data_IF_070540257999
#
_entry.id   IF_070540257999
#
_cell.length_a   1.000
_cell.length_b   1.000
_cell.length_c   1.000
_cell.angle_alpha   90.00
_cell.angle_beta   90.00
_cell.angle_gamma   90.00
#
_symmetry.space_group_name_H-M   'P 1'
#
loop_
_entity.id
_entity.type
_entity.pdbx_description
1 polymer ?
#
# COMPACT_ATOMS: atom_id res chain seq x y z
N UNK A 1 16.51 -26.30 -27.71
CA UNK A 1 15.46 -25.50 -27.52
C UNK A 1 15.07 -25.47 -26.55
N UNK A 2 15.12 -24.19 -25.47
CA UNK A 2 13.66 -23.47 -26.46
C UNK A 2 11.72 -24.03 -25.02
N UNK A 3 12.61 -22.91 -24.18
CA UNK A 3 10.94 -21.92 -24.52
C UNK A 3 9.64 -22.26 -24.00
N UNK A 4 9.19 -22.71 -23.05
CA UNK A 4 7.71 -21.43 -22.60
C UNK A 4 7.98 -21.76 -21.07
N UNK A 5 8.50 -20.51 -20.41
CA UNK A 5 7.30 -19.19 -20.08
C UNK A 5 5.72 -19.71 -19.75
N UNK A 6 5.40 -19.81 -18.52
CA UNK A 6 4.31 -19.46 -18.08
C UNK A 6 4.30 -18.41 -16.63
N UNK A 7 4.20 -16.83 -17.14
CA UNK A 7 3.92 -15.71 -16.30
C UNK A 7 2.14 -16.40 -15.95
N UNK A 8 1.84 -15.15 -14.82
CA UNK A 8 0.58 -14.55 -14.28
C UNK A 8 -0.71 -16.09 -14.02
N UNK A 9 0.23 -15.68 -12.49
CA UNK A 9 -1.05 -16.26 -11.69
C UNK A 9 -1.05 -16.39 -9.86
N UNK A 10 -0.20 -14.88 -10.13
CA UNK A 10 -0.13 -14.11 -8.92
C UNK A 10 -2.01 -14.01 -8.06
N UNK A 11 -2.19 -14.68 -6.45
CA UNK A 11 -3.36 -15.28 -6.08
C UNK A 11 -4.00 -13.59 -5.75
N UNK A 12 -4.69 -12.72 -6.23
CA UNK A 12 -5.89 -11.72 -5.71
C UNK A 12 -6.02 -12.12 -4.45
N UNK A 13 -5.22 -11.35 -3.53
CA UNK A 13 -6.01 -11.13 -1.96
C UNK A 13 -4.93 -11.75 -0.80
N UNK A 14 -4.07 -11.89 -0.64
CA UNK A 14 -3.08 -12.53 0.13
C UNK A 14 -2.53 -11.21 1.26
N UNK A 15 -3.77 -10.87 1.14
CA UNK A 15 -3.97 -9.70 3.05
C UNK A 15 -4.90 -10.20 3.94
N UNK A 16 -4.79 -11.75 4.10
CA UNK A 16 -5.54 -12.21 5.23
C UNK A 16 -4.61 -11.80 6.69
N UNK A 17 -5.56 -11.20 7.12
CA UNK A 17 -5.09 -9.97 8.51
C UNK A 17 -3.65 -10.83 8.85
N UNK A 18 -2.07 -10.19 8.74
CA UNK A 18 -1.02 -10.15 9.44
C UNK A 18 -1.23 -9.38 10.83
N UNK A 19 -1.98 -10.45 11.89
CA UNK A 19 -1.64 -10.01 13.18
C UNK A 19 -0.36 -9.41 13.69
N UNK A 20 -0.74 -7.94 13.92
CA UNK A 20 0.75 -7.44 14.00
C UNK A 20 1.19 -8.09 15.55
N UNK A 21 2.02 -8.59 15.29
CA UNK A 21 3.22 -8.54 16.49
C UNK A 21 3.82 -7.48 16.63
N UNK A 22 3.38 -6.24 17.33
CA UNK A 22 4.19 -5.18 17.83
C UNK A 22 3.70 -5.20 19.73
N UNK A 23 4.31 -5.34 20.42
CA UNK A 23 4.24 -5.07 21.55
C UNK A 23 3.11 -5.78 22.68
N UNK A 24 3.40 -6.10 23.25
CA UNK A 24 2.57 -6.42 24.89
C UNK A 24 1.47 -4.90 25.10
N UNK A 25 0.90 -4.70 24.65
CA UNK A 25 0.01 -3.36 24.94
C UNK A 25 -2.00 -4.02 24.90
N UNK A 26 -2.36 -3.92 26.02
CA UNK A 26 -3.84 -3.82 26.14
C UNK A 26 -4.57 -3.96 24.94
N UNK A 27 -5.22 -5.34 24.14
CA UNK A 27 -6.09 -5.06 23.16
C UNK A 27 -7.40 -3.88 23.92
N UNK A 28 -7.37 -2.94 22.76
CA UNK A 28 -8.68 -2.76 23.14
C UNK A 28 -10.14 -3.33 22.38
N UNK A 29 -11.09 -2.93 22.69
CA UNK A 29 -12.27 -3.58 22.51
C UNK A 29 -12.81 -3.22 21.37
N UNK A 30 -12.53 -4.12 20.22
CA UNK A 30 -12.89 -4.01 18.90
C UNK A 30 -13.89 -2.69 18.36
N UNK A 31 -12.89 -1.63 18.59
CA UNK A 31 -12.73 -0.54 17.96
C UNK A 31 -12.55 -0.92 16.59
N UNK A 32 -14.09 -0.04 15.90
CA UNK A 32 -14.23 -0.25 14.66
C UNK A 32 -12.60 0.93 13.74
N UNK A 33 -11.85 0.21 13.00
CA UNK A 33 -10.56 1.25 12.61
C UNK A 33 -11.29 1.53 11.32
N UNK A 34 -11.12 2.71 11.39
CA UNK A 34 -10.99 3.63 10.66
C UNK A 34 -10.05 3.53 9.18
N UNK A 35 -10.66 4.38 8.08
CA UNK A 35 -9.91 3.90 6.62
C UNK A 35 -8.55 4.64 6.99
N UNK A 36 -8.25 5.31 7.58
CA UNK A 36 -7.01 6.01 8.30
C UNK A 36 -6.38 4.78 8.80
N UNK A 37 -6.58 4.41 9.73
CA UNK A 37 -5.96 3.26 10.66
C UNK A 37 -5.80 2.17 9.57
N UNK A 38 -6.46 2.04 8.51
CA UNK A 38 -6.07 0.74 7.78
C UNK A 38 -5.05 1.09 6.37
N UNK A 39 -5.25 2.46 5.84
CA UNK A 39 -3.70 2.70 5.38
C UNK A 39 -2.63 2.74 6.06
N UNK A 40 -2.73 3.33 7.27
CA UNK A 40 -1.40 3.62 8.28
C UNK A 40 -1.18 2.48 8.30
N UNK A 41 -1.45 1.49 9.06
CA UNK A 41 -1.07 -0.40 8.98
C UNK A 41 -0.64 -0.69 7.87
N UNK A 42 -0.88 0.06 6.48
CA UNK A 42 -0.45 -0.83 5.55
C UNK A 42 0.55 -0.12 4.87
N UNK A 43 1.08 0.93 5.43
CA UNK A 43 2.02 1.93 5.36
C UNK A 43 3.25 1.23 6.14
N UNK A 44 3.03 1.22 7.13
CA UNK A 44 4.15 0.58 8.01
C UNK A 44 4.40 -0.80 7.78
N UNK A 45 3.72 -1.62 7.25
CA UNK A 45 3.97 -3.18 6.89
C UNK A 45 4.62 -3.35 5.45
N UNK A 46 4.69 -1.97 4.39
CA UNK A 46 5.42 -1.76 3.39
C UNK A 46 6.85 -1.25 3.79
N UNK A 47 6.87 -0.40 4.85
CA UNK A 47 8.27 0.02 5.57
C UNK A 47 9.04 -0.78 5.92
N UNK A 48 7.97 -2.10 6.14
CA UNK A 48 8.89 -3.32 6.85
C UNK A 48 9.20 -4.25 6.34
N UNK A 49 8.24 -4.86 5.33
CA UNK A 49 8.19 -5.64 4.51
C UNK A 49 8.70 -5.46 2.68
N UNK A 50 7.56 -4.27 2.15
CA UNK A 50 7.47 -4.12 1.28
C UNK A 50 8.82 -4.13 0.04
N UNK A 51 10.03 -4.31 0.63
CA UNK A 51 11.47 -4.05 -0.15
C UNK A 51 11.33 -2.65 -0.44
N UNK A 52 10.92 -1.42 -0.25
CA UNK A 52 10.54 -0.15 -0.42
C UNK A 52 12.74 0.44 -0.56
N UNK A 53 12.64 1.21 -1.42
CA UNK A 53 13.93 1.91 -1.49
C UNK A 53 14.24 2.84 -0.20
N UNK A 54 13.00 3.65 0.18
CA UNK A 54 12.57 4.39 1.52
C UNK A 54 12.14 4.22 2.14
N UNK A 55 11.78 5.30 3.46
CA UNK A 55 10.76 4.85 4.35
C UNK A 55 9.25 5.79 3.74
N UNK A 56 8.48 5.38 3.51
CA UNK A 56 7.16 6.00 3.13
C UNK A 56 6.64 6.96 4.83
N UNK A 57 6.65 8.12 4.49
CA UNK A 57 5.79 8.83 5.85
C UNK A 57 4.51 8.98 5.70
N UNK A 58 3.50 7.97 6.68
CA UNK A 58 2.01 7.99 6.99
C UNK A 58 1.76 9.51 6.82
N UNK A 59 2.19 10.39 7.80
CA UNK A 59 1.62 12.09 7.84
C UNK A 59 1.66 13.05 6.35
N UNK A 60 2.76 12.14 5.35
CA UNK A 60 3.21 12.60 3.98
C UNK A 60 2.22 12.77 3.04
N UNK A 61 1.93 10.98 2.83
CA UNK A 61 1.37 10.76 2.09
C UNK A 61 -0.48 10.57 2.03
N UNK A 62 -0.66 10.65 3.78
CA UNK A 62 -2.17 10.44 4.15
C UNK A 62 -3.12 11.83 2.87
N UNK A 63 -2.78 12.87 3.31
CA UNK A 63 -3.77 13.84 2.51
C UNK A 63 -4.20 13.63 1.02
N UNK A 64 -2.83 12.95 0.34
CA UNK A 64 -3.28 12.51 -1.00
C UNK A 64 -3.90 11.29 -1.12
N UNK A 65 -3.70 10.47 -0.17
CA UNK A 65 -4.60 8.63 -0.40
C UNK A 65 -5.90 8.88 0.17
N UNK A 66 -6.16 9.90 1.16
CA UNK A 66 -7.86 10.48 1.53
C UNK A 66 -8.33 11.14 0.38
N UNK A 67 -7.96 11.86 0.03
CA UNK A 67 -8.40 12.61 -1.33
C UNK A 67 -8.85 11.55 -2.11
N UNK A 68 -8.57 10.56 -2.48
CA UNK A 68 -8.77 9.47 -3.66
C UNK A 68 -9.92 8.51 -2.62
N UNK A 69 -9.65 8.21 -1.21
CA UNK A 69 -10.93 6.97 -0.93
C UNK A 69 -10.00 6.14 -0.63
N UNK A 70 -10.61 5.59 0.31
CA UNK A 70 -10.08 4.20 0.61
C UNK A 70 -9.50 3.38 -0.08
N UNK A 71 -10.25 2.67 -1.39
CA UNK A 71 -10.15 1.64 -2.20
C UNK A 71 -9.02 1.77 -3.41
N UNK A 72 -9.01 3.17 -3.41
CA UNK A 72 -8.00 3.54 -4.34
C UNK A 72 -6.74 3.79 -3.61
N UNK A 73 -6.68 3.93 -2.31
CA UNK A 73 -5.72 4.35 -2.08
C UNK A 73 -4.95 3.27 -1.19
N UNK A 74 -5.47 1.35 -1.24
CA UNK A 74 -4.89 0.67 -1.13
C UNK A 74 -4.62 0.16 -2.59
N UNK A 75 -5.02 0.51 -3.92
CA UNK A 75 -4.78 0.39 -5.17
C UNK A 75 -2.90 0.62 -5.73
N UNK A 76 -3.19 1.83 -4.83
CA UNK A 76 -1.82 2.64 -5.03
C UNK A 76 -0.79 2.40 -4.60
N UNK A 77 -1.01 1.70 -2.80
CA UNK A 77 -0.49 0.73 -1.87
C UNK A 77 0.02 -0.33 -2.37
N UNK A 78 -0.67 -0.81 -3.28
CA UNK A 78 -0.18 -2.38 -3.89
C UNK A 78 0.55 -2.03 -4.97
N UNK A 79 0.47 -0.75 -5.96
CA UNK A 79 1.16 -0.39 -7.01
C UNK A 79 2.63 0.25 -6.44
N UNK A 80 3.19 0.56 -5.51
CA UNK A 80 4.22 0.72 -4.92
C UNK A 80 4.47 -0.62 -4.34
N UNK A 81 3.92 -1.41 -4.04
CA UNK A 81 4.96 -2.50 -3.72
C UNK A 81 5.08 -3.48 -5.26
N UNK A 82 4.53 -3.67 -5.97
CA UNK A 82 4.86 -4.04 -7.08
C UNK A 82 6.20 -3.26 -7.74
N UNK A 83 6.15 -1.79 -7.39
CA UNK A 83 7.31 -1.25 -8.51
C UNK A 83 8.32 -0.97 -7.12
N UNK A 84 8.21 -1.23 -6.00
CA UNK A 84 9.12 -1.01 -4.86
C UNK A 84 10.42 -1.38 -4.73
N UNK A 85 11.13 -1.80 -5.72
CA UNK A 85 12.27 -2.33 -6.43
C UNK A 85 12.67 -1.33 -7.73
N UNK A 86 12.09 -0.39 -7.86
CA UNK A 86 12.45 0.47 -9.31
C UNK A 86 12.05 1.63 -8.71
N UNK A 87 11.36 1.89 -7.66
CA UNK A 87 10.97 3.43 -6.83
C UNK A 87 11.90 3.48 -6.11
N UNK A 88 12.86 4.84 -7.05
CA UNK A 88 13.53 5.85 -5.66
C UNK A 88 13.08 6.37 -4.54
N UNK A 89 11.98 7.22 -4.94
CA UNK A 89 11.14 7.87 -3.88
C UNK A 89 9.69 7.28 -3.66
N UNK A 90 9.35 6.53 -2.74
CA UNK A 90 8.36 6.03 -2.26
C UNK A 90 7.04 6.78 -1.90
N UNK A 91 7.50 7.92 -1.82
CA UNK A 91 6.64 9.17 -1.26
C UNK A 91 5.63 10.36 -2.17
N UNK A 92 6.90 10.47 -3.26
CA UNK A 92 7.16 10.94 -4.18
C UNK A 92 6.10 9.94 -5.50
N UNK A 93 5.95 9.15 -5.47
CA UNK A 93 5.59 7.86 -6.32
C UNK A 93 4.20 7.86 -6.07
N UNK A 94 4.19 7.82 -4.98
CA UNK A 94 2.48 8.12 -4.13
C UNK A 94 1.84 9.22 -4.69
N UNK A 95 2.16 10.36 -4.46
CA UNK A 95 1.82 11.61 -5.41
C UNK A 95 1.52 11.79 -6.32
N UNK A 96 2.36 11.27 -7.15
CA UNK A 96 2.30 11.26 -8.68
C UNK A 96 1.12 9.98 -9.05
N UNK A 97 1.20 9.43 -8.40
CA UNK A 97 -0.02 8.39 -9.03
C UNK A 97 -1.30 9.05 -8.44
N UNK A 98 -1.37 9.36 -7.60
CA UNK A 98 -2.59 10.07 -7.09
C UNK A 98 -3.13 11.45 -7.70
N UNK A 99 -2.15 12.18 -8.02
CA UNK A 99 -2.61 13.03 -8.87
C UNK A 99 -2.69 12.38 -10.74
N UNK A 100 -2.22 12.03 -10.96
CA UNK A 100 -2.60 11.14 -12.27
C UNK A 100 -4.33 10.34 -11.93
N UNK A 101 -4.49 10.52 -10.73
CA UNK A 101 -5.84 9.69 -10.47
C UNK A 101 -7.37 10.44 -10.50
N UNK A 102 -7.08 11.82 -10.73
CA UNK A 102 -8.09 12.65 -11.40
C UNK A 102 -8.72 12.25 -12.37
N UNK A 103 -7.54 11.31 -13.55
CA UNK A 103 -7.56 11.31 -14.93
C UNK A 103 -7.81 9.89 -15.46
N UNK A 104 -7.26 8.72 -14.61
CA UNK A 104 -6.63 7.71 -15.15
C UNK A 104 -7.85 6.96 -14.74
N UNK A 105 -8.98 7.58 -14.09
CA UNK A 105 -10.31 6.36 -13.65
C UNK A 105 -11.63 6.81 -14.29
N UNK A 106 -10.95 8.34 -14.76
CA UNK A 106 -12.91 8.96 -14.93
C UNK A 106 -13.09 8.30 -16.27
N UNK A 107 -13.12 6.77 -16.81
CA UNK A 107 -13.57 6.01 -17.49
C UNK A 107 -14.62 5.07 -17.39
#
# INVERSE_FOLDING_TARGET
GGEEEEAAGEPAGAWRGVKAEAGAGRRPKAEEFTEADKIERRVAWLNRNGGLAGHLDFNEVLPALDCIGFRQAMRVLRRLEEAAATVPDPAEFVKDLVARSGWIWAK
#
